data_IF_512470760716
#
_entry.id   IF_512470760716
#
_cell.length_a   1.000
_cell.length_b   1.000
_cell.length_c   1.000
_cell.angle_alpha   90.00
_cell.angle_beta   90.00
_cell.angle_gamma   90.00
#
_symmetry.space_group_name_H-M   'P 1'
#
loop_
_entity.id
_entity.type
_entity.pdbx_description
1 polymer ?
#
# COMPACT_ATOMS: atom_id res chain seq x y z
N UNK A 1 -3.85 6.34 14.94
CA UNK A 1 -2.82 4.68 14.66
C UNK A 1 -1.97 4.69 15.28
N UNK A 2 -1.68 3.95 16.21
CA UNK A 2 -0.30 2.84 16.45
C UNK A 2 -0.42 1.38 16.52
N UNK A 3 0.40 1.05 17.21
CA UNK A 3 0.68 -0.70 17.22
C UNK A 3 1.10 -1.50 18.60
N UNK A 4 0.63 -2.17 18.67
CA UNK A 4 0.99 -3.11 19.91
C UNK A 4 1.02 -4.92 19.95
N UNK A 5 2.04 -5.52 20.09
CA UNK A 5 2.43 -6.75 20.10
C UNK A 5 1.39 -7.26 20.77
N UNK A 6 0.61 -8.17 20.66
CA UNK A 6 0.04 -9.59 20.45
C UNK A 6 0.13 -10.07 21.99
N UNK A 7 -1.19 -10.73 22.75
CA UNK A 7 -1.09 -11.31 24.28
C UNK A 7 -0.17 -12.76 23.41
N UNK A 8 -0.78 -12.91 22.72
CA UNK A 8 -0.26 -14.38 22.01
C UNK A 8 0.78 -14.33 21.65
N UNK A 9 1.97 -13.34 21.10
CA UNK A 9 3.19 -13.08 20.93
C UNK A 9 3.57 -13.68 19.60
N UNK A 10 3.24 -15.13 19.34
CA UNK A 10 3.55 -15.65 17.91
C UNK A 10 2.62 -16.49 17.62
N UNK A 11 2.00 -16.73 16.04
CA UNK A 11 1.49 -18.08 15.76
C UNK A 11 2.45 -19.51 15.62
N UNK A 12 1.41 -20.26 15.36
CA UNK A 12 2.54 -21.74 15.46
C UNK A 12 2.98 -21.81 14.05
N UNK A 13 2.22 -21.77 13.02
CA UNK A 13 2.65 -21.89 11.38
C UNK A 13 2.61 -20.38 10.65
N UNK A 14 3.56 -19.36 11.59
CA UNK A 14 3.60 -18.22 10.55
C UNK A 14 3.79 -18.31 9.31
N UNK A 15 3.22 -17.47 8.20
CA UNK A 15 3.55 -17.52 6.77
C UNK A 15 4.23 -17.16 5.84
N UNK A 16 5.23 -16.57 6.68
CA UNK A 16 6.62 -15.89 6.30
C UNK A 16 7.42 -15.78 7.57
N UNK A 17 8.77 -15.98 7.70
CA UNK A 17 9.75 -15.39 8.59
C UNK A 17 11.47 -15.45 8.06
N UNK A 18 11.79 -14.57 8.53
CA UNK A 18 13.40 -15.05 7.98
C UNK A 18 13.88 -16.00 9.34
N UNK A 19 14.64 -16.99 8.79
CA UNK A 19 14.95 -18.20 9.61
C UNK A 19 16.38 -17.47 10.49
N UNK A 20 16.72 -16.95 9.69
CA UNK A 20 18.25 -16.01 10.87
C UNK A 20 18.04 -15.09 12.07
N UNK A 21 16.63 -14.52 12.02
CA UNK A 21 16.19 -13.47 12.40
C UNK A 21 15.23 -14.15 13.82
N UNK A 22 14.75 -15.29 13.73
CA UNK A 22 14.13 -16.16 14.49
C UNK A 22 12.56 -16.21 14.43
N UNK A 23 11.52 -16.75 15.42
CA UNK A 23 10.42 -16.37 14.60
C UNK A 23 9.91 -15.01 15.10
N UNK A 24 9.08 -14.64 14.55
CA UNK A 24 8.12 -13.23 13.81
C UNK A 24 7.50 -13.15 15.47
N UNK A 25 7.07 -11.65 15.51
CA UNK A 25 6.13 -11.27 16.86
C UNK A 25 4.49 -11.00 16.10
N UNK A 26 3.89 -11.39 16.54
CA UNK A 26 2.39 -10.67 15.86
C UNK A 26 2.20 -9.80 16.79
N UNK A 27 1.82 -8.61 16.01
CA UNK A 27 1.26 -7.70 15.81
C UNK A 27 0.61 -7.35 15.70
N UNK A 28 -0.57 -6.15 16.30
CA UNK A 28 -1.22 -5.93 16.56
C UNK A 28 -1.63 -4.68 15.53
N UNK A 29 -2.16 -3.73 14.48
CA UNK A 29 -2.04 -2.51 14.10
C UNK A 29 -3.49 -2.08 13.84
N UNK A 30 -3.29 -0.96 14.64
CA UNK A 30 -4.68 0.10 15.09
C UNK A 30 -5.01 1.08 14.33
N UNK A 31 -6.19 1.67 13.82
CA UNK A 31 -6.39 2.38 13.34
C UNK A 31 -7.93 3.11 14.27
N UNK A 32 -8.15 4.31 14.61
CA UNK A 32 -9.39 4.68 15.50
C UNK A 32 -10.21 5.87 15.11
N UNK A 33 -11.50 6.03 14.11
CA UNK A 33 -11.66 7.23 14.30
C UNK A 33 -12.26 7.91 15.61
N UNK A 34 -11.32 9.55 15.33
CA UNK A 34 -11.85 9.96 16.97
C UNK A 34 -13.53 10.64 17.15
N UNK A 35 -13.92 11.26 16.11
CA UNK A 35 -15.24 11.06 16.16
C UNK A 35 -15.97 9.52 16.88
N UNK A 36 -16.41 8.51 16.09
CA UNK A 36 -17.19 7.27 16.18
C UNK A 36 -16.20 6.51 17.37
N UNK A 37 -15.07 6.73 17.31
CA UNK A 37 -14.53 5.32 17.91
C UNK A 37 -14.45 4.12 17.02
N UNK A 38 -15.31 4.24 15.93
CA UNK A 38 -14.36 2.95 14.96
C UNK A 38 -13.51 2.32 14.81
N UNK A 39 -13.37 1.38 14.93
CA UNK A 39 -11.96 1.01 14.92
C UNK A 39 -11.49 -0.40 13.21
N UNK A 40 -10.42 -0.07 13.23
CA UNK A 40 -10.03 -1.26 11.92
C UNK A 40 -8.30 -1.68 12.49
N UNK A 41 -8.36 -3.02 12.76
CA UNK A 41 -7.19 -3.58 13.20
C UNK A 41 -6.72 -4.59 12.26
N UNK A 42 -5.46 -5.26 12.26
CA UNK A 42 -5.21 -6.34 11.85
C UNK A 42 -3.96 -6.78 12.28
N UNK A 43 -3.65 -8.30 12.53
CA UNK A 43 -2.68 -8.67 13.13
C UNK A 43 -1.61 -9.36 11.96
N UNK A 44 -0.14 -8.78 12.13
CA UNK A 44 1.06 -8.96 11.28
C UNK A 44 2.11 -9.52 11.79
N UNK A 45 3.09 -10.51 10.76
CA UNK A 45 4.24 -11.12 11.98
C UNK A 45 5.22 -10.29 11.83
N UNK A 46 5.94 -9.49 12.17
CA UNK A 46 7.12 -9.03 11.80
C UNK A 46 8.04 -9.00 13.01
N UNK A 47 9.46 -8.67 12.21
CA UNK A 47 10.56 -9.05 13.38
C UNK A 47 10.73 -7.35 14.24
N UNK A 48 9.71 -6.31 14.11
CA UNK A 48 10.14 -5.56 14.52
C UNK A 48 9.16 -4.02 13.78
N UNK A 49 8.92 -2.51 14.15
CA UNK A 49 8.31 -1.79 13.84
C UNK A 49 9.13 -1.35 12.48
N UNK A 50 8.40 -1.94 11.53
CA UNK A 50 8.94 -1.39 10.12
C UNK A 50 7.52 -0.55 9.21
N UNK A 51 8.43 0.16 8.24
CA UNK A 51 7.49 1.68 8.01
C UNK A 51 6.40 1.11 6.63
N UNK A 52 7.04 -0.21 6.52
CA UNK A 52 6.51 -1.23 5.35
C UNK A 52 5.09 -1.84 5.59
N UNK A 53 5.17 -2.39 6.99
CA UNK A 53 3.91 -2.89 7.39
C UNK A 53 3.13 -2.13 8.05
N UNK A 54 3.69 -1.09 8.57
CA UNK A 54 2.47 0.03 8.47
C UNK A 54 1.74 0.85 7.47
N UNK A 55 2.61 0.95 6.18
CA UNK A 55 1.84 1.33 5.19
C UNK A 55 0.86 0.66 4.69
N UNK A 56 1.54 -1.12 4.51
CA UNK A 56 0.59 -1.98 4.36
C UNK A 56 -0.99 -1.75 4.72
N UNK A 57 -0.69 -1.79 6.29
CA UNK A 57 -1.84 -1.53 7.12
C UNK A 57 -2.59 -0.33 6.85
N UNK A 58 -1.72 0.82 6.99
CA UNK A 58 -3.13 1.89 6.33
C UNK A 58 -3.79 1.98 4.97
N UNK A 59 -2.66 1.42 3.96
CA UNK A 59 -3.26 0.95 2.70
C UNK A 59 -4.65 0.19 2.83
N UNK A 60 -4.38 -1.10 3.48
CA UNK A 60 -6.01 -2.02 3.44
C UNK A 60 -7.13 -1.43 4.30
N UNK A 61 -6.51 -0.52 5.34
CA UNK A 61 -7.56 0.58 6.27
C UNK A 61 -8.27 1.61 5.55
N UNK A 62 -7.88 2.69 4.67
CA UNK A 62 -8.55 3.18 3.86
C UNK A 62 -9.11 2.82 2.60
N UNK A 63 -8.33 1.78 1.92
CA UNK A 63 -9.01 0.86 1.28
C UNK A 63 -10.86 0.27 1.05
N UNK A 64 -11.51 0.31 -0.19
CA UNK A 64 -12.39 -0.26 0.10
C UNK A 64 -12.60 -2.27 0.52
N UNK A 65 -13.73 -2.47 1.82
CA UNK A 65 -13.31 -3.77 2.01
C UNK A 65 -14.01 -4.37 1.47
N UNK A 66 -13.95 -5.62 1.14
CA UNK A 66 -14.82 -6.85 0.02
C UNK A 66 -15.81 -7.11 0.89
N UNK A 67 -15.64 -7.20 2.29
CA UNK A 67 -16.86 -7.27 3.04
C UNK A 67 -17.82 -6.27 3.35
N UNK A 68 -18.93 -6.11 3.13
CA UNK A 68 -19.96 -5.01 2.86
C UNK A 68 -20.35 -4.74 4.40
N UNK A 69 -20.05 -5.43 4.88
CA UNK A 69 -20.77 -5.34 6.54
C UNK A 69 -19.53 -4.47 7.14
N UNK A 70 -18.47 -4.10 6.79
CA UNK A 70 -17.35 -3.39 7.09
C UNK A 70 -16.96 -2.29 6.31
N UNK A 71 -17.94 -1.13 6.29
CA UNK A 71 -18.32 0.09 5.98
C UNK A 71 -16.89 1.45 5.26
N UNK A 72 -15.91 0.77 6.98
CA UNK A 72 -15.40 1.82 6.87
C UNK A 72 -13.81 1.75 5.91
N UNK A 73 -13.30 3.04 5.40
CA UNK A 73 -12.49 3.03 4.54
C UNK A 73 -12.24 4.60 4.35
N UNK A 74 -11.54 4.87 3.48
CA UNK A 74 -11.43 6.20 2.74
C UNK A 74 -9.98 7.17 3.37
N UNK A 75 -9.44 7.40 2.66
CA UNK A 75 -8.25 8.15 2.69
C UNK A 75 -8.54 9.87 3.84
N UNK A 76 -8.50 9.45 5.29
CA UNK A 76 -8.38 10.50 6.19
C UNK A 76 -7.37 12.05 6.33
N UNK A 77 -8.21 13.05 6.24
CA UNK A 77 -7.54 14.03 6.66
C UNK A 77 -5.86 14.22 7.28
N UNK A 78 -5.82 13.51 8.26
CA UNK A 78 -4.78 13.26 9.19
C UNK A 78 -5.04 12.31 10.30
N UNK A 79 -3.86 11.78 10.14
CA UNK A 79 -3.32 10.66 11.31
C UNK A 79 -2.89 11.27 12.70
N UNK A 80 -3.10 10.88 13.55
CA UNK A 80 -2.15 10.84 15.13
C UNK A 80 -1.85 9.28 15.18
N UNK A 81 -0.08 9.96 15.68
CA UNK A 81 0.60 9.03 16.00
C UNK A 81 1.36 9.16 16.78
N UNK A 82 2.20 8.46 17.95
CA UNK A 82 3.63 8.02 18.59
C UNK A 82 4.79 8.84 18.17
N UNK A 83 5.59 9.38 18.14
CA UNK A 83 6.67 9.85 17.25
C UNK A 83 8.25 8.11 17.53
N UNK A 84 7.82 7.42 17.26
CA UNK A 84 8.13 6.34 16.72
C UNK A 84 8.89 6.36 15.84
N UNK A 85 9.86 4.95 15.33
CA UNK A 85 10.47 4.94 14.10
C UNK A 85 9.75 5.31 12.96
N UNK A 86 8.27 4.71 12.78
CA UNK A 86 7.84 4.53 11.66
C UNK A 86 7.37 6.25 11.28
N UNK A 87 6.96 6.92 12.28
CA UNK A 87 6.64 8.29 12.40
C UNK A 87 8.13 8.87 11.34
N UNK A 88 8.99 8.72 11.63
CA UNK A 88 10.58 8.63 11.18
C UNK A 88 10.93 8.89 10.04
N UNK A 89 10.54 7.13 9.31
CA UNK A 89 10.58 7.13 8.84
C UNK A 89 10.45 8.23 7.14
N UNK A 90 11.46 8.42 6.28
CA UNK A 90 11.25 9.31 5.40
C UNK A 90 10.20 8.91 4.34
N UNK A 91 10.09 7.29 3.79
CA UNK A 91 9.57 6.84 3.07
C UNK A 91 8.24 7.32 3.42
N UNK A 92 7.84 6.71 4.65
CA UNK A 92 6.12 6.98 5.29
C UNK A 92 6.09 8.16 5.59
N UNK A 93 6.43 8.99 5.78
CA UNK A 93 6.33 10.98 5.70
C UNK A 93 6.21 11.32 3.77
N UNK A 94 6.80 10.68 3.20
CA UNK A 94 6.41 10.90 1.82
C UNK A 94 5.42 10.61 1.25
N UNK A 95 4.97 9.03 1.76
CA UNK A 95 3.78 8.23 0.85
C UNK A 95 2.68 8.76 1.47
N UNK A 96 2.73 9.31 3.23
CA UNK A 96 1.65 9.95 3.64
C UNK A 96 1.47 11.71 2.76
N UNK A 97 2.42 12.61 2.97
CA UNK A 97 2.33 13.50 1.83
C UNK A 97 1.75 13.41 0.39
N UNK A 98 2.11 12.17 -0.29
CA UNK A 98 1.70 12.12 -1.65
C UNK A 98 0.02 11.86 -1.47
N UNK A 99 -1.12 11.14 -0.40
CA UNK A 99 -2.12 10.93 0.36
C UNK A 99 -2.74 12.55 0.76
N UNK A 100 -2.30 13.62 0.59
CA UNK A 100 -2.74 14.54 0.66
C UNK A 100 -2.97 14.58 2.47
N UNK A 101 -2.40 13.31 3.29
CA UNK A 101 -2.79 13.03 4.94
C UNK A 101 -1.87 13.89 6.04
N UNK A 102 -1.94 14.80 6.76
CA UNK A 102 -1.53 15.47 7.44
C UNK A 102 -1.26 14.69 8.71
N UNK A 103 0.83 14.44 9.12
CA UNK A 103 0.83 13.58 9.86
C UNK A 103 0.79 14.15 11.75
N UNK A 104 0.16 13.64 12.42
CA UNK A 104 0.20 14.70 13.95
C UNK A 104 1.09 13.39 14.64
N UNK A 105 2.27 14.06 15.31
CA UNK A 105 3.24 13.10 16.12
C UNK A 105 2.71 14.04 17.51
N UNK A 106 2.66 13.26 18.13
CA UNK A 106 2.97 13.76 19.66
C UNK A 106 4.03 14.28 20.38
N UNK A 107 3.53 15.57 20.05
CA UNK A 107 4.69 16.26 21.42
C UNK A 107 5.01 15.95 22.54
N UNK A 108 5.90 15.68 23.57
CA UNK A 108 6.05 15.97 24.88
C UNK A 108 5.31 16.61 25.24
N UNK A 109 4.89 16.72 26.76
CA UNK A 109 4.03 17.96 27.17
C UNK A 109 5.32 19.16 27.70
N UNK A 110 4.77 20.09 26.90
CA UNK A 110 5.84 21.50 26.92
C UNK A 110 5.99 21.52 28.41
N UNK A 111 6.89 21.74 28.93
CA UNK A 111 7.14 22.33 30.67
C UNK A 111 6.34 23.36 30.62
N UNK A 112 5.81 24.15 30.03
CA UNK A 112 4.72 25.41 30.89
C UNK A 112 3.32 24.41 30.53
N UNK A 113 2.75 24.42 31.60
CA UNK A 113 1.44 23.35 31.67
C UNK A 113 0.61 24.00 31.36
N UNK A 114 0.16 24.91 30.01
CA UNK A 114 -0.75 25.93 29.62
C UNK A 114 -0.92 25.47 27.87
N UNK A 115 -0.99 24.62 27.29
CA UNK A 115 -1.38 23.92 26.55
C UNK A 115 -1.63 22.13 26.60
N UNK A 116 -2.55 21.65 27.15
CA UNK A 116 -3.18 19.91 26.89
C UNK A 116 -2.80 19.75 25.67
N UNK A 117 -1.85 19.21 25.11
CA UNK A 117 -2.14 18.45 24.38
C UNK A 117 -3.34 17.49 24.13
N UNK A 118 -3.69 16.96 23.18
CA UNK A 118 -4.73 16.26 22.99
C UNK A 118 -4.79 15.17 23.55
N UNK A 119 -6.34 14.44 23.83
CA UNK A 119 -5.96 13.06 24.41
C UNK A 119 -6.02 11.97 23.98
N UNK A 120 -5.24 11.97 22.20
CA UNK A 120 -5.76 11.01 21.20
C UNK A 120 -4.90 9.78 21.87
N UNK A 121 -3.71 9.81 22.76
CA UNK A 121 -3.06 8.08 22.72
C UNK A 121 -4.01 7.49 23.56
N UNK A 122 -4.74 7.65 24.39
CA UNK A 122 -5.60 7.04 25.08
C UNK A 122 -6.90 6.15 24.45
N UNK A 123 -7.70 6.47 23.38
CA UNK A 123 -8.45 6.14 22.40
C UNK A 123 -8.07 4.61 21.75
N UNK A 124 -6.53 4.41 21.18
CA UNK A 124 -5.98 3.31 20.18
C UNK A 124 -5.60 2.75 21.56
N UNK A 125 -5.28 3.25 22.39
CA UNK A 125 -4.64 2.02 23.57
C UNK A 125 -6.20 1.66 24.13
N UNK A 126 -7.11 2.27 24.48
CA UNK A 126 -8.29 1.40 24.77
C UNK A 126 -8.63 0.64 23.64
N UNK A 127 -9.01 0.59 22.56
CA UNK A 127 -9.17 0.02 21.64
C UNK A 127 -8.09 -1.36 21.43
N UNK A 128 -7.19 -1.09 21.78
CA UNK A 128 -6.41 -2.74 22.05
C UNK A 128 -6.21 -3.46 22.95
N UNK A 129 -6.53 -3.00 24.29
CA UNK A 129 -6.70 -3.13 25.43
C UNK A 129 -8.00 -3.89 25.23
N UNK A 130 -9.08 -3.73 24.76
CA UNK A 130 -10.72 -3.75 24.53
C UNK A 130 -10.61 -4.94 23.99
N UNK A 131 -9.38 -5.59 22.92
CA UNK A 131 -8.64 -6.84 22.12
C UNK A 131 -8.31 -7.46 22.75
N UNK A 132 -7.73 -7.27 23.43
CA UNK A 132 -6.32 -8.69 24.30
C UNK A 132 -7.64 -8.47 25.39
N UNK A 133 -8.47 -7.98 26.00
CA UNK A 133 -9.21 -8.21 27.20
C UNK A 133 -10.33 -9.47 26.71
N UNK A 134 -11.07 -8.92 25.54
CA UNK A 134 -11.95 -9.64 24.90
C UNK A 134 -11.82 -10.55 23.99
N UNK A 135 -10.77 -10.67 22.94
CA UNK A 135 -10.69 -11.17 22.00
C UNK A 135 -9.75 -12.13 22.15
N UNK A 136 -8.64 -11.75 22.73
CA UNK A 136 -6.96 -12.19 22.86
C UNK A 136 -7.56 -13.45 23.65
N UNK A 137 -8.48 -13.63 24.64
CA UNK A 137 -8.59 -14.39 25.87
C UNK A 137 -8.79 -15.55 24.90
N UNK A 138 -9.85 -15.66 24.16
CA UNK A 138 -10.83 -16.71 23.21
C UNK A 138 -9.02 -17.34 22.43
N UNK A 139 -7.93 -17.01 22.63
CA UNK A 139 -6.84 -18.39 21.85
C UNK A 139 -6.74 -18.88 23.04
N UNK A 140 -6.93 -18.43 24.46
CA UNK A 140 -6.74 -19.86 25.37
C UNK A 140 -7.91 -21.04 25.24
N UNK A 141 -8.84 -21.02 24.77
CA UNK A 141 -9.35 -21.75 23.94
C UNK A 141 -9.39 -22.61 22.87
N UNK A 142 -8.79 -21.79 21.89
CA UNK A 142 -8.33 -22.16 20.26
C UNK A 142 -7.36 -20.89 19.78
N UNK A 143 -5.99 -21.37 19.65
CA UNK A 143 -5.29 -20.21 19.05
C UNK A 143 -5.49 -20.33 17.14
N UNK A 144 -4.80 -19.34 17.00
CA UNK A 144 -5.20 -19.02 15.42
C UNK A 144 -3.91 -20.03 14.84
N UNK A 145 -3.86 -20.97 13.78
CA UNK A 145 -2.50 -21.23 13.33
C UNK A 145 -1.68 -20.14 12.80
N UNK A 146 -2.24 -18.82 12.15
CA UNK A 146 -0.94 -18.40 11.28
C UNK A 146 -2.44 -16.69 11.14
N UNK A 147 -1.13 -15.92 10.92
CA UNK A 147 -2.19 -14.50 10.40
C UNK A 147 -3.00 -14.16 10.13
N UNK A 148 -3.63 -15.16 8.88
CA UNK A 148 -4.46 -15.15 8.31
C UNK A 148 -5.88 -15.60 8.91
N UNK A 149 -5.90 -16.68 9.93
CA UNK A 149 -7.05 -17.18 10.52
C UNK A 149 -6.83 -16.18 12.06
N UNK A 150 -5.74 -15.44 12.34
CA UNK A 150 -5.93 -14.83 13.51
C UNK A 150 -6.93 -13.46 13.26
N UNK A 151 -6.70 -12.71 11.61
CA UNK A 151 -7.39 -11.63 11.23
C UNK A 151 -8.37 -11.92 10.67
N UNK A 152 -9.65 -13.33 10.58
CA UNK A 152 -10.60 -13.72 10.12
C UNK A 152 -11.19 -13.64 11.45
N UNK A 153 -10.63 -14.27 12.40
CA UNK A 153 -11.42 -14.00 13.64
C UNK A 153 -11.32 -13.03 14.32
N UNK A 154 -10.12 -12.11 14.36
CA UNK A 154 -10.84 -10.58 14.35
C UNK A 154 -11.46 -9.74 13.82
N UNK A 155 -11.45 -10.14 12.58
CA UNK A 155 -12.58 -9.17 11.41
C UNK A 155 -13.85 -9.64 12.07
N UNK A 156 -14.15 -10.62 12.43
CA UNK A 156 -15.49 -10.90 13.22
C UNK A 156 -16.13 -10.24 13.93
N UNK A 157 -14.82 -10.56 15.08
CA UNK A 157 -14.74 -9.62 16.37
C UNK A 157 -15.26 -8.16 15.89
N UNK A 158 -14.44 -7.67 15.50
CA UNK A 158 -14.53 -5.79 14.90
C UNK A 158 -15.90 -5.89 15.06
N UNK A 159 -16.35 -6.48 13.63
CA UNK A 159 -18.17 -6.27 13.16
C UNK A 159 -18.46 -5.93 14.59
N UNK A 160 -18.64 -6.85 15.47
CA UNK A 160 -19.74 -6.61 16.44
C UNK A 160 -19.17 -5.47 17.13
N UNK A 161 -17.93 -5.35 17.39
CA UNK A 161 -17.08 -4.60 18.50
C UNK A 161 -18.31 -3.18 18.08
N UNK A 162 -17.32 -2.71 16.94
CA UNK A 162 -18.22 -1.09 15.56
C UNK A 162 -19.68 -1.16 16.11
N UNK A 163 -20.40 -2.42 15.99
CA UNK A 163 -21.85 -2.58 15.94
C UNK A 163 -22.58 -2.04 17.87
N UNK A 164 -21.39 -2.28 18.20
CA UNK A 164 -22.08 -1.28 19.99
C UNK A 164 -22.04 -0.48 19.67
N UNK A 165 -22.70 0.37 20.66
CA UNK A 165 -23.36 1.33 21.30
C UNK A 165 -21.89 2.64 21.39
N UNK A 166 -22.19 3.48 20.76
CA UNK A 166 -21.13 4.75 20.99
C UNK A 166 -20.98 4.98 22.57
N UNK A 167 -19.74 5.47 22.94
CA UNK A 167 -19.52 5.96 24.03
C UNK A 167 -20.24 7.39 24.71
N UNK A 168 -20.80 8.10 23.42
CA UNK A 168 -21.73 8.88 24.17
C UNK A 168 -23.24 8.91 23.63
N UNK A 169 -23.57 8.19 22.51
CA UNK A 169 -24.80 8.76 21.40
C UNK A 169 -26.09 7.13 21.63
N UNK A 170 -26.78 7.36 21.03
CA UNK A 170 -27.66 6.51 21.12
C UNK A 170 -27.89 5.36 19.79
N UNK A 171 -26.40 5.77 19.22
CA UNK A 171 -26.73 4.40 17.48
C UNK A 171 -24.96 3.79 17.67
N UNK A 172 -24.75 3.20 16.93
CA UNK A 172 -23.76 2.04 17.12
C UNK A 172 -22.88 3.37 16.71
N UNK A 173 -20.94 2.57 16.63
CA UNK A 173 -19.87 3.29 16.27
C UNK A 173 -20.18 3.47 14.39
N UNK A 174 -20.15 2.76 14.02
CA UNK A 174 -20.32 2.46 12.82
C UNK A 174 -21.02 3.05 12.40
N UNK A 175 -22.81 3.58 12.44
CA UNK A 175 -23.56 4.84 12.15
C UNK A 175 -23.04 5.84 12.83
N UNK A 176 -22.45 6.07 13.52
CA UNK A 176 -22.18 7.69 13.90
C UNK A 176 -20.71 7.79 12.81
N UNK A 177 -20.01 6.86 11.89
CA UNK A 177 -18.85 7.51 11.77
C UNK A 177 -19.88 7.51 10.03
N UNK A 178 -20.59 7.13 9.81
CA UNK A 178 -21.63 6.55 8.32
C UNK A 178 -21.73 8.41 8.41
N UNK A 179 -22.47 8.83 9.78
CA UNK A 179 -23.13 9.95 9.71
C UNK A 179 -22.89 10.98 9.72
N UNK A 180 -21.58 11.39 10.24
CA UNK A 180 -20.68 12.03 10.31
C UNK A 180 -19.09 11.94 9.31
N UNK A 181 -19.14 11.56 8.37
CA UNK A 181 -18.85 11.58 6.88
C UNK A 181 -19.08 12.89 6.47
N UNK A 182 -18.16 13.70 6.25
CA UNK A 182 -18.05 14.95 5.21
C UNK A 182 -18.52 14.62 4.10
N UNK A 183 -19.68 14.51 3.35
CA UNK A 183 -19.94 14.35 2.06
C UNK A 183 -20.15 13.23 1.51
N UNK A 184 -18.38 13.09 1.24
CA UNK A 184 -17.83 11.71 0.65
C UNK A 184 -16.40 11.41 0.97
N UNK A 185 -16.21 10.18 1.42
CA UNK A 185 -15.04 9.31 1.94
C UNK A 185 -14.20 9.64 0.62
N UNK A 186 -13.08 10.04 0.71
CA UNK A 186 -11.98 10.12 -0.24
C UNK A 186 -10.91 8.77 -0.87
N UNK A 187 -11.57 8.18 -1.96
CA UNK A 187 -11.09 7.08 -2.18
C UNK A 187 -9.79 6.53 -2.44
N UNK A 188 -9.31 5.41 -2.25
CA UNK A 188 -7.41 4.78 -2.14
C UNK A 188 -7.55 4.59 -3.15
N UNK A 189 -6.24 5.44 -3.71
CA UNK A 189 -5.70 4.68 -5.11
C UNK A 189 -5.46 3.23 -4.82
N UNK A 190 -4.85 2.97 -6.40
CA UNK A 190 -4.52 1.36 -7.24
C UNK A 190 -3.02 0.98 -5.95
N UNK A 191 -3.13 0.08 -5.49
CA UNK A 191 -1.81 -0.93 -5.02
C UNK A 191 -0.89 -0.34 -5.77
N UNK A 192 -0.68 -0.69 -7.22
CA UNK A 192 0.60 -0.33 -7.85
C UNK A 192 0.54 1.03 -7.66
N UNK A 193 -0.16 2.32 -8.12
CA UNK A 193 -0.27 3.46 -7.31
C UNK A 193 0.57 4.02 -6.20
N UNK A 194 0.04 3.52 -5.14
CA UNK A 194 0.49 3.62 -3.33
C UNK A 194 2.19 2.99 -3.37
N UNK A 195 1.93 1.98 -4.14
CA UNK A 195 3.90 1.50 -3.87
C UNK A 195 4.44 2.42 -5.13
N UNK A 196 4.26 2.97 -5.90
CA UNK A 196 5.41 4.08 -6.58
C UNK A 196 5.00 5.36 -5.54
N UNK A 197 4.02 5.56 -4.87
CA UNK A 197 4.83 6.66 -3.70
C UNK A 197 5.47 6.22 -2.73
N UNK A 198 5.69 4.77 -2.19
CA UNK A 198 7.04 4.83 -1.69
C UNK A 198 8.29 4.59 -2.14
N UNK A 199 8.92 4.86 -3.29
CA UNK A 199 9.87 4.60 -4.14
C UNK A 199 10.46 5.71 -3.68
N UNK A 200 12.01 5.33 -3.48
CA UNK A 200 13.47 6.23 -2.67
C UNK A 200 13.92 6.41 -4.13
N UNK A 201 13.92 7.12 -5.25
CA UNK A 201 14.64 7.19 -6.52
C UNK A 201 15.91 7.98 -5.74
N UNK A 202 17.13 6.76 -6.06
CA UNK A 202 18.55 6.45 -5.55
C UNK A 202 19.48 7.03 -6.85
N UNK A 203 20.30 7.55 -6.35
CA UNK A 203 21.01 8.11 -7.38
C UNK A 203 22.43 6.99 -7.04
N UNK A 204 23.07 5.95 -7.87
CA UNK A 204 23.80 5.39 -7.90
C UNK A 204 24.69 5.27 -9.15
N UNK A 205 26.03 4.94 -8.90
CA UNK A 205 26.71 4.52 -9.84
C UNK A 205 26.86 3.04 -10.16
N UNK A 206 27.14 2.47 -11.36
CA UNK A 206 26.92 1.07 -12.14
C UNK A 206 28.94 0.59 -11.74
N UNK A 207 28.27 -0.39 -11.01
CA UNK A 207 29.84 -0.94 -11.20
C UNK A 207 29.97 -1.58 -12.77
N UNK A 208 31.41 -1.73 -12.85
CA UNK A 208 31.94 -2.29 -13.55
C UNK A 208 32.15 -3.31 -14.26
N UNK A 209 31.26 -4.13 -13.61
CA UNK A 209 30.54 -5.42 -13.86
C UNK A 209 29.46 -5.55 -14.02
N UNK A 210 28.52 -4.38 -14.07
CA UNK A 210 27.23 -4.19 -14.76
C UNK A 210 26.66 -4.55 -13.62
N UNK A 211 27.08 -3.94 -11.97
CA UNK A 211 25.94 -4.66 -10.89
C UNK A 211 25.86 -3.58 -10.27
N UNK A 212 24.92 -3.59 -9.11
CA UNK A 212 24.31 -2.59 -8.24
C UNK A 212 24.06 -3.39 -7.20
N UNK A 213 24.58 -2.80 -5.84
CA UNK A 213 24.24 -3.74 -4.15
C UNK A 213 22.97 -2.86 -3.85
N UNK A 214 22.18 -3.36 -3.33
CA UNK A 214 20.88 -3.06 -2.92
C UNK A 214 20.58 -4.00 -1.85
N UNK A 215 20.41 -2.93 -0.37
CA UNK A 215 20.04 -3.52 0.88
C UNK A 215 20.72 -5.24 0.89
N UNK A 216 21.88 -5.29 0.56
CA UNK A 216 22.56 -6.70 0.54
C UNK A 216 21.80 -7.78 -0.44
N UNK A 217 21.34 -7.29 -1.39
CA UNK A 217 21.06 -7.89 -2.53
C UNK A 217 21.74 -7.41 -3.93
N UNK A 218 22.07 -8.29 -4.58
CA UNK A 218 22.79 -8.14 -5.89
C UNK A 218 22.33 -8.10 -7.31
N UNK A 219 21.96 -7.45 -8.10
CA UNK A 219 21.51 -6.43 -9.23
C UNK A 219 21.95 -6.70 -9.80
N UNK A 220 22.10 -7.33 -11.23
CA UNK A 220 22.61 -7.12 -13.04
C UNK A 220 21.61 -6.93 -13.64
N UNK A 221 22.45 -5.15 -14.14
CA UNK A 221 21.90 -4.60 -15.17
C UNK A 221 22.47 -4.63 -16.51
N UNK A 222 21.82 -3.67 -17.64
CA UNK A 222 22.63 -4.04 -18.49
C UNK A 222 23.85 -3.88 -19.21
N UNK A 223 24.39 -4.03 -19.33
CA UNK A 223 26.35 -3.77 -19.86
C UNK A 223 25.99 -2.45 -20.04
N UNK A 224 25.69 -2.13 -20.82
CA UNK A 224 25.26 -0.60 -21.38
C UNK A 224 25.43 0.20 -20.48
N UNK A 225 24.96 0.00 -19.11
CA UNK A 225 24.99 1.15 -17.43
C UNK A 225 25.74 0.90 -16.92
N UNK A 226 26.89 -0.30 -17.05
CA UNK A 226 28.38 -0.32 -16.66
C UNK A 226 28.96 1.33 -16.61
N UNK A 227 29.10 1.49 -15.34
CA UNK A 227 30.09 2.92 -14.69
C UNK A 227 29.58 4.04 -15.06
N UNK A 228 27.84 4.00 -15.31
CA UNK A 228 27.36 5.03 -15.29
C UNK A 228 26.66 5.85 -14.19
N UNK A 229 26.53 6.73 -13.85
CA UNK A 229 25.52 7.28 -12.83
C UNK A 229 23.72 7.11 -13.59
N UNK A 230 23.09 5.95 -12.47
CA UNK A 230 21.72 6.17 -13.14
C UNK A 230 20.78 6.29 -11.58
N UNK A 231 19.49 6.93 -11.61
CA UNK A 231 18.79 6.40 -10.93
C UNK A 231 18.03 5.29 -10.72
N UNK A 232 18.34 4.80 -9.71
CA UNK A 232 17.50 3.49 -9.32
C UNK A 232 15.53 3.74 -9.23
N UNK A 233 15.21 3.02 -9.53
CA UNK A 233 13.69 3.18 -9.51
C UNK A 233 13.26 2.07 -8.77
N UNK A 234 13.51 2.08 -7.63
CA UNK A 234 13.25 0.85 -6.07
C UNK A 234 12.89 1.39 -5.34
N UNK A 235 10.87 0.77 -4.57
CA UNK A 235 10.18 0.71 -3.63
C UNK A 235 10.12 0.21 -2.87
N UNK A 236 9.54 0.35 -1.16
CA UNK A 236 9.36 -0.61 -0.72
C UNK A 236 9.13 -1.77 -0.63
N UNK A 237 7.94 -1.47 -1.83
CA UNK A 237 6.66 -3.04 -1.97
C UNK A 237 7.56 -3.08 -3.60
N UNK A 238 8.56 -2.33 -4.02
CA UNK A 238 8.85 -3.34 -5.48
C UNK A 238 9.53 -4.59 -5.37
N UNK A 239 9.36 -5.63 -6.49
CA UNK A 239 10.29 -6.56 -6.30
C UNK A 239 11.14 -6.57 -7.65
N UNK A 240 10.49 -5.30 -8.66
CA UNK A 240 11.84 -4.89 -9.67
C UNK A 240 12.42 -3.90 -9.45
N UNK A 241 13.58 -3.82 -9.97
CA UNK A 241 14.76 -2.54 -10.21
C UNK A 241 14.12 -2.51 -11.51
N UNK A 242 14.00 -0.86 -11.46
CA UNK A 242 13.68 0.07 -12.70
C UNK A 242 15.02 0.63 -12.52
N UNK A 243 15.92 0.86 -13.90
CA UNK A 243 17.57 2.25 -13.60
C UNK A 243 16.88 3.09 -14.65
N UNK A 244 17.11 4.17 -14.47
CA UNK A 244 16.64 5.19 -15.06
C UNK A 244 17.84 5.91 -15.49
N UNK A 245 18.86 6.19 -17.01
CA UNK A 245 19.40 6.81 -17.21
C UNK A 245 19.26 7.97 -18.48
N UNK A 246 19.83 8.78 -18.56
CA UNK A 246 19.36 9.76 -19.51
C UNK A 246 17.84 10.03 -20.33
N UNK A 247 17.41 9.65 -18.99
CA UNK A 247 15.38 9.74 -19.31
C UNK A 247 14.95 8.53 -19.95
N UNK A 248 15.75 7.25 -20.60
CA UNK A 248 15.00 6.03 -20.41
C UNK A 248 15.32 5.38 -19.85
N UNK A 249 13.92 4.04 -19.50
CA UNK A 249 13.82 3.35 -18.18
C UNK A 249 14.45 2.10 -18.68
N UNK A 250 15.22 1.48 -17.81
CA UNK A 250 15.50 -0.09 -18.01
C UNK A 250 15.13 -1.12 -17.06
N UNK A 251 14.80 -1.79 -17.58
CA UNK A 251 14.60 -3.07 -16.19
C UNK A 251 13.33 -3.81 -17.11
N UNK A 252 12.70 -4.67 -16.23
CA UNK A 252 12.62 -4.93 -14.52
C UNK A 252 13.86 -5.77 -14.83
N UNK A 253 14.82 -5.52 -13.42
CA UNK A 253 15.89 -6.16 -13.42
C UNK A 253 15.55 -6.92 -11.66
N UNK A 254 16.10 -8.44 -11.66
CA UNK A 254 15.56 -9.17 -10.91
C UNK A 254 17.11 -9.45 -9.51
N UNK A 255 17.24 -9.64 -8.70
CA UNK A 255 18.33 -10.01 -7.27
C UNK A 255 18.88 -11.55 -8.35
N UNK A 256 20.16 -11.39 -8.56
CA UNK A 256 21.02 -11.90 -8.81
C UNK A 256 21.20 -13.47 -7.64
N UNK A 257 21.40 -12.48 -6.51
CA UNK A 257 22.30 -13.24 -5.52
C UNK A 257 22.07 -11.96 -4.01
N UNK A 258 21.80 -12.83 -2.95
CA UNK A 258 21.33 -12.16 -1.77
C UNK A 258 20.14 -12.70 -0.90
N UNK A 259 20.33 -12.19 0.07
CA UNK A 259 18.95 -12.83 1.33
C UNK A 259 17.28 -12.47 0.46
N UNK A 260 16.75 -13.30 0.19
CA UNK A 260 15.41 -12.63 -0.70
C UNK A 260 14.48 -11.76 0.08
N UNK A 261 14.41 -10.44 -0.64
CA UNK A 261 13.99 -9.26 -0.34
C UNK A 261 12.75 -10.02 0.26
N UNK A 262 12.32 -8.96 1.93
CA UNK A 262 11.19 -9.50 3.15
C UNK A 262 9.74 -9.87 2.80
N UNK A 263 9.63 -9.55 1.26
CA UNK A 263 8.25 -9.42 0.51
C UNK A 263 8.14 -10.92 -0.34
N UNK A 264 9.12 -11.15 -0.81
CA UNK A 264 8.86 -12.44 -2.05
C UNK A 264 8.62 -13.48 -1.63
N UNK A 265 7.28 -13.70 -2.11
CA UNK A 265 6.48 -14.92 -1.97
C UNK A 265 7.13 -15.73 -3.52
N UNK A 266 8.16 -16.54 -3.26
CA UNK A 266 8.46 -17.53 -4.39
C UNK A 266 7.43 -18.76 -3.99
N UNK A 267 6.56 -18.58 -5.14
CA UNK A 267 5.41 -19.88 -5.39
C UNK A 267 6.22 -21.30 -5.28
N UNK A 268 6.78 -22.21 -4.81
CA UNK A 268 7.49 -22.85 -5.25
C UNK A 268 6.67 -23.94 -5.62
N UNK A 269 7.02 -24.37 -7.18
CA UNK A 269 6.55 -25.91 -7.54
C UNK A 269 5.68 -26.89 -6.47
N UNK A 270 4.60 -27.23 -6.44
CA UNK A 270 4.23 -27.93 -5.44
C UNK A 270 5.09 -29.45 -5.59
N UNK A 271 5.84 -29.54 -4.57
CA UNK A 271 6.49 -31.22 -4.33
C UNK A 271 5.18 -31.76 -4.58
N UNK A 272 5.77 -33.19 -4.84
CA UNK A 272 4.77 -34.85 -5.11
C UNK A 272 4.10 -34.81 -3.67
N UNK A 273 4.27 -34.31 -2.57
CA UNK A 273 4.15 -34.99 -1.35
C UNK A 273 3.03 -33.38 -0.61
N UNK A 274 3.52 -32.15 -1.53
CA UNK A 274 2.15 -31.12 -1.12
C UNK A 274 1.03 -31.30 -1.97
N UNK A 275 1.23 -32.01 -3.35
CA UNK A 275 -0.10 -32.50 -4.28
C UNK A 275 -0.58 -33.60 -3.57
N UNK A 276 -0.08 -34.12 -2.91
CA UNK A 276 -0.87 -35.36 -2.34
C UNK A 276 -1.80 -34.92 -0.67
N UNK A 277 -1.06 -33.92 -0.33
CA UNK A 277 -1.57 -32.90 1.22
C UNK A 277 -2.91 -32.52 0.74
N UNK A 278 -2.74 -31.48 -0.58
CA UNK A 278 -3.64 -30.82 -0.85
C UNK A 278 -4.76 -31.61 -1.59
N UNK A 279 -4.75 -32.94 -1.60
CA UNK A 279 -6.00 -34.04 -2.20
C UNK A 279 -6.14 -34.59 -0.89
N UNK A 280 -5.87 -34.56 0.30
CA UNK A 280 -5.93 -34.93 1.36
C UNK A 280 -7.08 -33.48 1.96
N UNK A 281 -6.22 -32.42 2.20
CA UNK A 281 -7.42 -31.56 2.03
C UNK A 281 -8.18 -31.81 1.41
N UNK A 282 -8.61 -31.30 0.17
CA UNK A 282 -10.18 -31.63 -0.71
C UNK A 282 -10.60 -32.84 -0.32
N UNK A 283 -9.70 -34.36 0.49
CA UNK A 283 -10.84 -35.40 1.49
C UNK A 283 -11.24 -34.97 2.43
N UNK A 284 -10.46 -34.48 3.16
CA UNK A 284 -11.01 -33.68 4.64
C UNK A 284 -12.06 -32.85 4.42
N UNK A 285 -12.10 -32.08 3.48
CA UNK A 285 -13.26 -31.55 3.31
C UNK A 285 -14.73 -31.65 2.89
N UNK A 286 -14.34 -33.02 2.20
CA UNK A 286 -15.51 -33.89 2.16
C UNK A 286 -16.16 -34.73 3.24
N UNK A 287 -15.09 -34.61 4.42
CA UNK A 287 -15.33 -35.48 5.29
C UNK A 287 -15.36 -34.45 6.48
N UNK A 288 -16.63 -33.34 6.29
CA UNK A 288 -16.86 -32.91 7.96
C UNK A 288 -18.07 -33.42 8.50
N UNK A 289 -17.81 -33.15 9.61
CA UNK A 289 -19.11 -33.23 10.59
C UNK A 289 -20.23 -32.22 10.31
N UNK A 290 -21.40 -32.22 9.97
CA UNK A 290 -22.34 -31.22 10.40
C UNK A 290 -22.05 -30.06 11.03
N UNK A 291 -21.69 -28.98 10.38
CA UNK A 291 -21.55 -27.75 11.00
C UNK A 291 -23.25 -27.57 11.33
N UNK A 292 -23.59 -27.81 12.38
CA UNK A 292 -25.18 -27.45 12.70
C UNK A 292 -24.99 -26.09 13.04
N UNK A 293 -25.06 -25.11 11.29
CA UNK A 293 -25.70 -23.91 11.00
C UNK A 293 -27.08 -24.07 10.95
N UNK A 294 -28.04 -24.25 11.82
CA UNK A 294 -29.32 -24.31 11.51
C UNK A 294 -29.82 -22.94 9.79
N UNK A 295 -29.88 -23.54 8.94
CA UNK A 295 -29.82 -22.26 7.60
C UNK A 295 -30.61 -21.63 7.96
N UNK A 296 -31.70 -21.81 8.64
CA UNK A 296 -33.05 -20.99 8.72
C UNK A 296 -33.00 -19.73 9.73
N UNK A 297 -31.76 -19.68 10.57
CA UNK A 297 -31.41 -18.84 11.57
C UNK A 297 -30.42 -18.14 10.90
N UNK A 298 -30.04 -18.26 9.96
CA UNK A 298 -28.75 -17.55 9.40
C UNK A 298 -29.31 -16.68 7.93
N UNK A 299 -29.99 -17.57 7.27
CA UNK A 299 -30.81 -16.50 6.39
C UNK A 299 -32.46 -15.43 7.14
N UNK A 300 -32.72 -16.09 8.01
CA UNK A 300 -33.38 -14.64 9.05
C UNK A 300 -32.72 -13.47 9.28
N UNK A 301 -31.67 -13.60 9.99
CA UNK A 301 -30.87 -12.79 10.47
C UNK A 301 -29.88 -12.19 9.03
N UNK A 302 -29.68 -12.76 8.21
CA UNK A 302 -29.31 -12.13 7.02
C UNK A 302 -30.51 -11.38 6.03
N UNK A 303 -31.50 -11.63 6.56
CA UNK A 303 -32.76 -10.69 5.74
C UNK A 303 -33.34 -9.78 6.37
N UNK A 304 -33.08 -9.54 8.06
CA UNK A 304 -33.11 -8.50 8.86
C UNK A 304 -31.84 -7.38 8.72
N UNK A 305 -30.65 -8.07 8.17
CA UNK A 305 -29.56 -6.97 8.10
C UNK A 305 -30.19 -6.19 7.08
N UNK A 306 -30.32 -4.68 7.70
CA UNK A 306 -30.51 -3.66 6.70
C UNK A 306 -29.29 -3.72 5.72
N UNK A 307 -29.75 -3.48 4.19
CA UNK A 307 -28.99 -3.25 3.19
C UNK A 307 -28.06 -2.09 3.84
N UNK A 308 -26.67 -2.52 3.76
CA UNK A 308 -25.35 -1.31 4.38
C UNK A 308 -25.47 -0.28 2.69
N UNK A 309 -26.05 0.78 2.50
CA UNK A 309 -25.81 1.44 1.59
C UNK A 309 -24.43 2.10 1.47
N UNK A 310 -24.56 1.72 0.08
CA UNK A 310 -23.05 2.23 -0.13
C UNK A 310 -22.47 3.52 0.30
N UNK A 311 -21.19 3.59 0.92
CA UNK A 311 -20.68 4.33 1.31
C UNK A 311 -20.46 5.71 0.49
N UNK A 312 -20.45 6.71 0.32
CA UNK A 312 -20.59 8.27 -0.82
C UNK A 312 -19.09 8.45 -0.94
N UNK A 313 -18.51 8.42 -2.13
CA UNK A 313 -17.07 8.14 -2.65
C UNK A 313 -16.63 9.57 -3.63
N UNK A 314 -15.67 10.09 -2.88
CA UNK A 314 -15.23 11.10 -3.89
C UNK A 314 -13.68 10.32 -4.61
N UNK A 315 -13.30 10.81 -6.06
CA UNK A 315 -12.49 10.08 -6.60
C UNK A 315 -10.93 10.85 -5.75
N UNK A 316 -9.64 9.98 -6.14
CA UNK A 316 -8.45 10.16 -5.72
C UNK A 316 -7.68 11.27 -6.47
N UNK A 317 -7.27 12.02 -6.31
CA UNK A 317 -6.48 13.13 -6.23
C UNK A 317 -5.16 12.66 -6.49
N UNK A 318 -5.12 12.37 -8.01
CA UNK A 318 -3.71 11.93 -8.40
C UNK A 318 -2.23 12.40 -8.36
N UNK A 319 -1.88 13.00 -7.78
CA UNK A 319 -0.19 13.72 -8.00
C UNK A 319 0.67 13.02 -8.71
N UNK A 320 1.32 13.50 -9.47
CA UNK A 320 2.81 12.62 -10.65
C UNK A 320 3.81 13.11 -9.90
N UNK A 321 4.50 13.05 -8.37
CA UNK A 321 5.65 13.47 -7.64
C UNK A 321 7.11 13.01 -8.72
N UNK A 322 6.67 11.98 -9.53
CA UNK A 322 8.16 11.43 -10.04
C UNK A 322 8.02 11.83 -11.93
N UNK A 323 6.89 12.33 -12.40
CA UNK A 323 7.10 12.72 -13.70
C UNK A 323 6.84 11.56 -14.29
N UNK A 324 6.18 10.67 -14.11
CA UNK A 324 5.92 9.36 -14.49
C UNK A 324 5.12 9.34 -15.91
N UNK A 325 3.99 10.27 -15.79
CA UNK A 325 2.98 10.49 -16.68
C UNK A 325 3.56 11.95 -17.19
N UNK A 326 3.42 12.51 -16.66
CA UNK A 326 4.10 14.07 -17.38
C UNK A 326 5.49 13.86 -17.20
N UNK A 327 5.85 15.05 -18.58
CA UNK A 327 7.35 15.64 -18.43
C UNK A 327 7.71 16.68 -17.02
N UNK A 328 8.63 16.63 -16.35
CA UNK A 328 8.93 17.54 -15.45
C UNK A 328 9.09 19.05 -16.35
N UNK A 329 8.94 19.40 -17.63
CA UNK A 329 9.16 20.86 -18.10
C UNK A 329 9.29 20.77 -19.68
N UNK A 330 8.95 21.46 -20.42
CA UNK A 330 9.11 21.30 -21.75
C UNK A 330 10.37 21.12 -22.57
N UNK A 331 11.63 21.36 -21.73
CA UNK A 331 12.86 21.36 -22.14
C UNK A 331 13.24 19.73 -22.23
N UNK A 332 12.93 19.01 -20.95
CA UNK A 332 12.87 17.45 -20.99
C UNK A 332 11.61 16.92 -22.29
N UNK A 333 10.53 17.33 -22.62
CA UNK A 333 9.97 17.25 -23.58
C UNK A 333 10.29 17.01 -25.13
N UNK A 334 10.97 18.27 -24.68
CA UNK A 334 11.98 18.63 -26.35
C UNK A 334 13.20 17.37 -26.27
N UNK A 335 13.80 17.64 -25.38
CA UNK A 335 14.58 16.66 -25.51
C UNK A 335 14.83 15.03 -25.83
N UNK A 336 13.33 14.43 -25.38
CA UNK A 336 12.52 13.33 -25.37
C UNK A 336 12.48 13.31 -26.79
N UNK A 337 11.81 13.69 -27.49
CA UNK A 337 11.38 14.15 -28.83
C UNK A 337 12.42 14.17 -29.85
N UNK A 338 13.34 15.03 -29.34
CA UNK A 338 14.78 14.91 -30.37
C UNK A 338 15.39 13.71 -30.50
N UNK A 339 15.03 12.47 -29.26
CA UNK A 339 15.68 11.43 -29.19
C UNK A 339 15.27 10.67 -29.88
N UNK A 340 13.48 10.62 -30.11
CA UNK A 340 12.65 9.72 -30.46
C UNK A 340 12.75 9.85 -31.92
N UNK A 341 13.15 10.79 -32.78
CA UNK A 341 13.03 11.39 -33.85
C UNK A 341 14.45 11.25 -34.37
N UNK A 342 15.49 10.49 -33.59
CA UNK A 342 17.18 10.46 -34.30
C UNK A 342 17.57 12.15 -34.77
N UNK A 343 17.23 13.05 -34.01
CA UNK A 343 17.96 14.18 -34.54
C UNK A 343 17.83 15.44 -34.20
N UNK A 344 18.66 16.47 -33.68
CA UNK A 344 18.68 17.34 -33.01
C UNK A 344 17.17 18.44 -33.81
N UNK A 345 16.42 18.59 -32.68
CA UNK A 345 15.21 19.65 -33.18
C UNK A 345 15.54 20.72 -34.05
N UNK A 346 16.90 21.54 -33.62
CA UNK A 346 17.26 22.75 -34.52
C UNK A 346 17.41 22.23 -35.73
N UNK A 347 17.30 21.09 -36.54
CA UNK A 347 17.89 20.93 -37.68
C UNK A 347 16.03 20.57 -38.18
N UNK A 348 15.29 20.29 -37.62
CA UNK A 348 13.48 20.45 -38.18
C UNK A 348 13.45 21.66 -39.15
N UNK A 349 12.20 21.30 -40.21
CA UNK A 349 11.76 22.75 -40.63
C UNK A 349 11.06 23.92 -39.70
N UNK A 350 10.93 24.77 -40.14
CA UNK A 350 10.22 25.82 -38.94
C UNK A 350 9.12 25.29 -38.58
N UNK A 351 8.02 25.10 -39.29
CA UNK A 351 6.38 24.38 -39.33
C UNK A 351 6.72 22.81 -38.36
N UNK A 352 7.95 22.29 -38.50
CA UNK A 352 7.71 21.00 -37.25
C UNK A 352 8.22 21.33 -36.17
N UNK A 353 9.20 22.55 -36.13
CA UNK A 353 9.08 22.83 -34.48
C UNK A 353 7.86 23.94 -34.07
N UNK A 354 7.07 24.79 -35.04
CA UNK A 354 5.90 25.16 -34.71
C UNK A 354 4.66 23.97 -33.85
N UNK A 355 4.98 23.18 -34.77
CA UNK A 355 3.80 21.90 -34.18
C UNK A 355 4.25 21.47 -32.94
N UNK A 356 5.69 21.21 -32.73
CA UNK A 356 5.65 20.14 -31.65
C UNK A 356 5.83 21.11 -30.44
N UNK A 357 6.19 22.61 -30.05
CA UNK A 357 5.67 23.60 -29.83
C UNK A 357 3.76 23.70 -29.01
N UNK A 358 3.43 23.96 -30.25
CA UNK A 358 1.97 23.20 -30.23
C UNK A 358 1.01 22.17 -29.27
N UNK A 359 2.18 21.24 -29.89
CA UNK A 359 1.57 19.95 -28.95
C UNK A 359 2.31 20.16 -27.81
N UNK A 360 3.40 20.54 -27.06
CA UNK A 360 3.95 20.72 -25.72
C UNK A 360 2.97 22.10 -24.95
N UNK A 361 2.64 23.07 -25.83
CA UNK A 361 1.98 24.02 -25.45
C UNK A 361 0.32 23.33 -24.87
N UNK A 362 -0.34 22.25 -25.53
CA UNK A 362 -1.34 22.04 -24.94
C UNK A 362 -1.16 20.85 -23.81
N UNK A 363 -0.17 20.26 -23.83
CA UNK A 363 0.23 19.27 -22.96
C UNK A 363 1.25 18.53 -22.57
N UNK A 364 1.81 18.10 -20.91
CA UNK A 364 2.84 17.86 -21.22
C UNK A 364 2.83 15.98 -20.58
N UNK A 365 1.40 15.84 -20.84
CA UNK A 365 1.40 14.60 -20.53
C UNK A 365 2.11 13.91 -21.70
N UNK A 366 3.32 12.43 -21.32
CA UNK A 366 4.08 12.04 -21.87
C UNK A 366 3.05 11.09 -23.24
N UNK A 367 2.03 10.55 -22.70
CA UNK A 367 1.46 9.40 -23.67
C UNK A 367 0.84 10.07 -24.52
N UNK A 368 0.10 11.28 -24.39
CA UNK A 368 -0.84 12.34 -25.63
C UNK A 368 0.60 12.97 -26.22
N UNK A 369 2.14 13.53 -25.62
CA UNK A 369 2.55 14.34 -26.75
C UNK A 369 3.17 13.42 -27.54
N UNK A 370 3.57 12.50 -27.50
CA UNK A 370 4.04 10.73 -28.05
C UNK A 370 3.47 10.32 -28.77
N UNK A 371 2.07 9.99 -28.52
CA UNK A 371 1.01 9.76 -29.48
C UNK A 371 0.99 10.93 -30.77
N UNK A 372 0.40 12.22 -30.23
CA UNK A 372 0.34 13.22 -31.57
C UNK A 372 1.95 13.77 -32.38
N UNK A 373 2.88 12.92 -31.62
CA UNK A 373 3.96 13.42 -32.64
C UNK A 373 4.04 12.04 -33.16
N UNK A 374 4.23 10.60 -32.63
CA UNK A 374 3.96 9.71 -34.00
C UNK A 374 3.15 10.06 -34.74
N UNK A 375 1.90 10.48 -34.73
CA UNK A 375 0.72 10.31 -35.65
C UNK A 375 1.04 11.52 -36.94
N UNK A 376 1.84 12.95 -36.44
CA UNK A 376 2.31 13.83 -37.09
C UNK A 376 3.52 13.39 -38.23
N UNK A 377 4.55 12.10 -37.89
CA UNK A 377 5.62 12.73 -38.72
C UNK A 377 5.32 11.22 -39.29
N UNK A 378 4.81 9.94 -38.44
CA UNK A 378 4.08 8.61 -39.65
C UNK A 378 3.26 9.00 -40.38
N UNK A 379 2.41 10.03 -40.44
CA UNK A 379 1.48 10.34 -41.54
C UNK A 379 2.39 11.26 -42.46
N UNK A 380 3.43 11.74 -42.31
CA UNK A 380 4.48 12.66 -43.37
C UNK A 380 5.31 11.43 -44.30
N UNK A 381 5.94 10.16 -43.61
CA UNK A 381 6.70 9.37 -44.03
C UNK A 381 5.80 8.49 -45.31
N UNK A 382 4.36 8.38 -45.15
CA UNK A 382 3.13 7.93 -46.00
C UNK A 382 3.50 8.97 -47.49
N UNK A 383 3.37 10.16 -47.43
CA UNK A 383 3.10 10.79 -48.69
C UNK A 383 4.35 11.30 -49.15
N UNK A 384 5.45 10.39 -48.92
CA UNK A 384 6.61 9.92 -49.70
C UNK A 384 6.68 8.47 -50.03
N UNK A 385 5.93 8.09 -50.61
CA UNK A 385 5.91 6.72 -51.14
C UNK A 385 4.98 6.21 -51.64
N UNK A 386 4.55 7.81 -52.39
CA UNK A 386 3.56 7.53 -54.09
C UNK A 386 4.15 7.89 -55.01
#
# INVERSE_FOLDING_TARGET
FDLSPSDLKSVEEPLWYDESKGLPMLMLYSVVDDRSGVCYQEYRNVHGEDAGNALRFLFNAMSPKSDPDVPFQGIPQMIYMDNGPIARSRVFQSVMKYLGIDVKVHMPDSKDKRRKTARSKGKVERAFRTVKECHEVLYHLREPKNEIEANQMLSEYLKKYNDHQHRAEPHSRTEDWLQNIDGAVKQMCSWERFSSFAREPEKRTVGIDARIPIDGSMYEVDPDLAGEQVVLWWGLFDDELYVEHDGQRYGAYFPVSGPIPLYRYRKFKQTKTEKRLGKLETLAKSLKLPESESDQNHEVILSMKNVVEPVPTREFDDPDPFNEKQYENILKAKLAISKYLGKPLAILEQGDRDMIDAILSQSLDKGVVMKQIKEYFNNRSGEHAN
#
